data_IF_660194569918
#
_entry.id   IF_660194569918
#
_cell.length_a   1.000
_cell.length_b   1.000
_cell.length_c   1.000
_cell.angle_alpha   90.00
_cell.angle_beta   90.00
_cell.angle_gamma   90.00
#
_symmetry.space_group_name_H-M   'P 1'
#
loop_
_entity.id
_entity.type
_entity.pdbx_description
1 polymer ?
#
# COMPACT_ATOMS: atom_id res chain seq x y z
N UNK A 1 -7.06 9.55 -1.80
CA UNK A 1 -7.01 8.27 -0.91
C UNK A 1 -6.11 7.25 -1.22
N UNK A 2 -4.92 6.80 -0.72
CA UNK A 2 -4.35 5.25 -1.48
C UNK A 2 -4.03 4.50 -0.27
N UNK A 3 -4.33 3.32 -0.74
CA UNK A 3 -4.06 2.27 0.40
C UNK A 3 -3.24 2.22 0.10
N UNK A 4 -2.37 1.61 1.05
CA UNK A 4 -0.62 0.87 0.96
C UNK A 4 -1.48 -0.31 2.55
N UNK A 5 -0.38 -1.32 1.84
CA UNK A 5 -0.11 -2.30 3.08
C UNK A 5 1.23 -2.31 3.12
N UNK A 6 1.15 -2.16 4.88
CA UNK A 6 2.34 -2.56 5.59
C UNK A 6 3.30 -4.41 5.25
N UNK A 7 4.57 -4.24 4.57
CA UNK A 7 5.44 -5.14 4.26
C UNK A 7 5.48 -6.56 5.48
N UNK A 8 5.24 -5.89 6.21
CA UNK A 8 6.05 -6.84 7.33
C UNK A 8 4.74 -7.34 8.19
N UNK A 9 3.79 -6.25 8.75
CA UNK A 9 2.35 -6.88 9.71
C UNK A 9 1.08 -6.77 8.70
N UNK A 10 1.18 -6.76 7.40
CA UNK A 10 0.09 -6.85 6.82
C UNK A 10 -0.91 -5.84 6.87
N UNK A 11 -0.81 -4.67 7.80
CA UNK A 11 -1.91 -3.88 8.39
C UNK A 11 -2.41 -2.58 7.07
N UNK A 12 -3.41 -2.41 6.55
CA UNK A 12 -3.68 -1.45 5.46
C UNK A 12 -3.46 0.00 6.45
N UNK A 13 -2.80 1.04 6.01
CA UNK A 13 -3.18 2.01 5.73
C UNK A 13 -3.93 2.81 4.91
N UNK A 14 -4.45 3.82 5.26
CA UNK A 14 -4.90 4.81 4.78
C UNK A 14 -4.59 5.89 4.79
N UNK A 15 -4.08 6.50 3.97
CA UNK A 15 -2.79 7.40 4.18
C UNK A 15 -2.94 8.48 2.64
N UNK A 16 -2.60 9.66 2.92
CA UNK A 16 -2.63 11.05 2.74
C UNK A 16 -1.01 11.16 1.74
N UNK A 17 -1.00 11.56 -0.06
CA UNK A 17 0.87 11.62 -0.05
C UNK A 17 1.42 12.75 0.46
N UNK A 18 0.58 13.68 1.09
CA UNK A 18 1.12 14.88 1.41
C UNK A 18 1.92 14.98 3.16
N UNK A 19 1.15 13.81 3.90
CA UNK A 19 1.20 13.28 5.25
C UNK A 19 2.80 13.02 5.36
N UNK A 20 3.75 13.88 4.94
CA UNK A 20 5.33 13.17 5.01
C UNK A 20 5.72 11.97 6.46
N UNK A 21 5.40 10.68 6.58
CA UNK A 21 5.54 10.11 7.44
C UNK A 21 5.00 8.76 7.22
N UNK A 22 5.99 7.99 6.18
CA UNK A 22 5.67 6.65 5.86
C UNK A 22 6.00 5.64 7.35
N UNK A 23 5.95 5.42 8.52
CA UNK A 23 6.06 4.56 9.69
C UNK A 23 4.95 3.94 9.97
N UNK A 24 5.21 2.72 9.85
CA UNK A 24 4.08 2.06 10.12
C UNK A 24 3.47 2.41 11.90
N UNK A 25 2.45 2.37 12.77
CA UNK A 25 1.87 2.22 13.87
C UNK A 25 2.44 1.03 14.53
N UNK A 26 2.29 -0.10 13.81
CA UNK A 26 1.98 -1.25 14.48
C UNK A 26 3.37 -1.77 14.23
N UNK A 27 4.38 -1.98 14.09
CA UNK A 27 5.90 -2.45 13.80
C UNK A 27 6.49 -1.56 13.44
N UNK A 28 7.08 0.04 13.74
CA UNK A 28 7.63 0.51 13.13
C UNK A 28 8.01 0.63 11.87
N UNK A 29 7.53 -0.30 10.79
CA UNK A 29 8.40 -0.52 9.40
C UNK A 29 8.14 0.66 8.68
N UNK A 30 8.95 0.85 7.58
CA UNK A 30 8.90 2.20 6.76
C UNK A 30 8.70 1.81 5.06
N UNK A 31 8.33 0.55 5.06
CA UNK A 31 8.60 -0.19 3.43
C UNK A 31 6.83 -0.74 3.58
N UNK A 32 6.20 -0.34 2.34
CA UNK A 32 4.71 -0.15 2.00
C UNK A 32 4.09 -0.93 0.46
N UNK A 33 3.45 -1.80 0.60
CA UNK A 33 2.76 -1.57 -0.97
C UNK A 33 1.62 -1.30 -1.29
N UNK A 34 1.57 -0.60 -2.19
CA UNK A 34 0.50 0.20 -3.11
C UNK A 34 -0.70 -1.74 -2.74
N UNK A 35 -2.13 -1.08 -2.66
CA UNK A 35 -3.07 -2.35 -2.88
C UNK A 35 -2.98 -1.99 -4.30
N UNK A 36 -3.49 -3.73 -5.10
CA UNK A 36 -4.10 -3.58 -6.49
C UNK A 36 -5.27 -3.33 -6.42
N UNK A 37 -5.36 -2.61 -7.82
CA UNK A 37 -6.27 -2.30 -8.22
C UNK A 37 -7.52 -3.12 -8.53
N UNK A 38 -9.19 -3.16 -8.38
CA UNK A 38 -10.10 -4.19 -8.25
C UNK A 38 -10.22 -3.75 -10.27
N UNK A 39 -9.26 -2.67 -11.11
CA UNK A 39 -10.05 -3.10 -12.12
C UNK A 39 -9.42 -3.82 -12.75
N UNK A 40 -10.01 -4.57 -13.83
CA UNK A 40 -9.71 -5.94 -14.69
C UNK A 40 -8.35 -5.45 -15.56
N UNK A 41 -7.92 -6.25 -15.34
CA UNK A 41 -6.21 -5.85 -16.68
C UNK A 41 -6.70 -6.97 -17.67
N UNK A 42 -6.81 -6.73 -18.59
CA UNK A 42 -6.42 -7.56 -19.91
C UNK A 42 -4.94 -7.90 -20.09
N UNK A 43 -4.38 -9.23 -20.03
CA UNK A 43 -2.92 -9.23 -20.44
C UNK A 43 -3.30 -10.22 -22.06
N UNK A 44 -2.67 -9.83 -22.93
CA UNK A 44 -2.71 -10.80 -24.37
C UNK A 44 -1.75 -11.43 -24.21
N UNK A 45 -1.29 -12.83 -24.49
CA UNK A 45 -0.43 -13.30 -24.57
C UNK A 45 0.06 -13.58 -25.42
N UNK A 46 1.50 -13.75 -26.00
CA UNK A 46 1.63 -14.29 -27.41
C UNK A 46 1.77 -15.72 -27.66
#
# INVERSE_FOLDING_TARGET
>A
MVNYKCSVCGTSLEMDLETLGLTCRKCGNKIFYKKRPSTKKTVLSD
#
